data_IF_136844524172
#
_entry.id   IF_136844524172
#
_cell.length_a   1.000
_cell.length_b   1.000
_cell.length_c   1.000
_cell.angle_alpha   90.00
_cell.angle_beta   90.00
_cell.angle_gamma   90.00
#
_symmetry.space_group_name_H-M   'P 1'
#
loop_
_entity.id
_entity.type
_entity.pdbx_description
1 polymer ?
#
# COMPACT_ATOMS: atom_id res chain seq x y z
N UNK A 1 60.12 34.87 -46.54
CA UNK A 1 60.18 33.21 -46.63
C UNK A 1 58.84 32.92 -46.92
N UNK A 2 57.82 33.40 -47.62
CA UNK A 2 57.49 32.69 -48.76
C UNK A 2 56.79 31.11 -48.92
N UNK A 3 55.37 31.48 -49.37
CA UNK A 3 54.23 30.30 -49.58
C UNK A 3 53.10 31.05 -49.61
N UNK A 4 52.32 31.55 -49.95
CA UNK A 4 51.49 31.14 -51.27
C UNK A 4 50.96 30.07 -51.18
N UNK A 5 49.12 30.62 -51.80
CA UNK A 5 49.26 29.30 -52.37
C UNK A 5 47.29 29.90 -52.69
N UNK A 6 46.88 29.93 -53.83
CA UNK A 6 45.55 30.03 -54.47
C UNK A 6 44.72 29.22 -54.59
N UNK A 7 43.75 29.51 -55.09
CA UNK A 7 42.28 28.87 -54.78
C UNK A 7 41.94 27.72 -56.42
N UNK A 8 41.24 27.24 -56.39
CA UNK A 8 40.67 26.04 -57.27
C UNK A 8 39.02 25.56 -56.64
N UNK A 9 37.86 26.25 -56.71
CA UNK A 9 36.84 25.53 -58.19
C UNK A 9 36.96 23.77 -58.28
N UNK A 10 35.86 23.40 -57.55
CA UNK A 10 34.93 22.44 -58.44
C UNK A 10 33.27 22.73 -58.09
N UNK A 11 32.87 22.90 -58.90
CA UNK A 11 31.16 23.40 -59.16
C UNK A 11 30.61 21.66 -59.39
N UNK A 12 29.51 21.66 -59.42
CA UNK A 12 28.76 20.52 -59.93
C UNK A 12 28.82 19.11 -59.26
N UNK A 13 28.02 18.63 -58.22
CA UNK A 13 26.82 17.41 -58.35
C UNK A 13 25.87 18.00 -57.49
N UNK A 14 24.45 18.61 -58.30
CA UNK A 14 23.50 18.60 -57.21
C UNK A 14 23.02 16.87 -57.91
N UNK A 15 22.20 16.12 -56.14
CA UNK A 15 21.61 15.33 -56.30
C UNK A 15 20.87 14.84 -55.24
N UNK A 16 19.77 15.41 -54.93
CA UNK A 16 18.57 15.10 -53.98
C UNK A 16 18.92 14.37 -52.52
N UNK A 17 18.81 15.63 -51.79
CA UNK A 17 17.98 14.75 -50.32
C UNK A 17 17.41 15.57 -50.02
N UNK A 18 16.20 15.81 -50.19
CA UNK A 18 14.86 15.97 -49.48
C UNK A 18 14.71 15.99 -48.33
N UNK A 19 15.13 16.57 -46.96
CA UNK A 19 15.44 16.36 -45.89
C UNK A 19 14.37 16.19 -45.14
N UNK A 20 13.14 15.12 -45.63
CA UNK A 20 12.25 14.92 -44.78
C UNK A 20 12.42 14.25 -42.86
N UNK A 21 12.81 15.53 -41.90
CA UNK A 21 12.95 14.95 -40.74
C UNK A 21 11.31 14.21 -40.22
N UNK A 22 11.48 13.02 -40.28
CA UNK A 22 10.56 12.20 -39.69
C UNK A 22 10.05 13.07 -38.56
N UNK A 23 9.32 13.50 -38.16
CA UNK A 23 8.50 13.78 -36.83
C UNK A 23 8.51 13.15 -36.34
N UNK A 24 8.64 11.93 -35.30
CA UNK A 24 8.54 10.55 -34.59
C UNK A 24 8.36 11.70 -33.05
N UNK A 25 6.91 11.51 -33.18
CA UNK A 25 6.02 12.03 -31.76
C UNK A 25 6.80 11.12 -30.56
N UNK A 26 7.73 11.85 -29.95
CA UNK A 26 8.31 11.34 -28.75
C UNK A 26 6.79 10.00 -27.63
N UNK A 27 7.46 9.16 -27.26
CA UNK A 27 6.44 8.05 -25.86
C UNK A 27 5.93 9.27 -25.51
N UNK A 28 5.44 10.16 -25.06
CA UNK A 28 5.23 11.52 -24.23
C UNK A 28 3.15 11.64 -25.17
N UNK A 29 3.63 11.85 -26.45
CA UNK A 29 3.01 12.34 -27.37
C UNK A 29 1.77 11.43 -27.45
N UNK A 30 2.43 10.09 -28.14
CA UNK A 30 1.97 9.38 -28.13
C UNK A 30 0.58 8.84 -27.03
N UNK A 31 1.35 8.66 -25.87
CA UNK A 31 0.56 8.62 -25.00
C UNK A 31 -0.48 9.34 -24.36
N UNK A 32 0.12 10.79 -24.57
CA UNK A 32 -1.72 11.83 -24.43
C UNK A 32 -2.12 11.69 -25.61
N UNK A 33 -2.01 11.32 -26.81
CA UNK A 33 -2.93 10.90 -27.74
C UNK A 33 -3.83 9.93 -27.64
N UNK A 34 -3.05 8.93 -27.32
CA UNK A 34 -3.86 7.50 -26.79
C UNK A 34 -5.19 7.39 -25.66
N UNK A 35 -4.63 8.81 -24.39
CA UNK A 35 -5.76 9.32 -23.47
C UNK A 35 -6.94 10.58 -23.51
N UNK A 36 -6.51 11.46 -25.22
CA UNK A 36 -7.61 11.34 -25.76
C UNK A 36 -8.50 11.04 -26.68
N UNK A 37 -7.84 9.90 -26.83
CA UNK A 37 -9.25 9.39 -27.83
C UNK A 37 -9.98 8.18 -26.67
N UNK A 38 -9.55 7.38 -25.69
CA UNK A 38 -10.64 6.85 -25.27
C UNK A 38 -11.48 7.57 -24.35
N UNK A 39 -11.89 8.62 -24.42
CA UNK A 39 -13.17 9.30 -23.66
C UNK A 39 -14.12 9.38 -24.13
N UNK A 40 -14.50 8.93 -25.45
CA UNK A 40 -15.93 8.83 -26.10
C UNK A 40 -15.88 7.69 -26.60
N UNK A 41 -16.80 6.65 -26.09
CA UNK A 41 -18.18 5.78 -26.69
C UNK A 41 -17.82 4.62 -25.65
N UNK A 42 -19.53 4.71 -24.71
CA UNK A 42 -20.19 3.93 -24.65
C UNK A 42 -21.28 4.33 -23.94
N UNK A 43 -22.48 4.99 -23.63
CA UNK A 43 -23.16 4.87 -22.17
C UNK A 43 -24.28 3.44 -22.13
N UNK A 44 -24.67 3.35 -20.73
CA UNK A 44 -25.23 2.30 -20.34
C UNK A 44 -25.10 0.80 -20.62
N UNK A 45 -25.20 0.24 -19.74
CA UNK A 45 -25.56 -1.55 -19.45
C UNK A 45 -25.50 -1.71 -18.18
N UNK A 46 -26.22 -2.12 -16.81
CA UNK A 46 -25.72 -2.98 -16.22
C UNK A 46 -25.43 -2.86 -15.15
N UNK A 47 -25.97 -1.79 -13.82
CA UNK A 47 -25.49 -1.98 -12.66
C UNK A 47 -26.63 -3.11 -12.26
N UNK A 48 -26.27 -4.35 -11.87
CA UNK A 48 -26.91 -5.46 -11.25
C UNK A 48 -25.84 -5.72 -9.96
N UNK A 49 -26.22 -5.49 -8.72
CA UNK A 49 -25.10 -5.76 -7.80
C UNK A 49 -24.90 -6.98 -8.11
N UNK A 50 -23.39 -7.65 -8.37
CA UNK A 50 -23.30 -8.50 -8.23
C UNK A 50 -23.11 -9.08 -6.67
N UNK A 51 -24.08 -10.07 -6.30
CA UNK A 51 -22.89 -10.65 -5.03
C UNK A 51 -22.06 -11.60 -4.98
N UNK A 52 -21.23 -11.16 -3.85
CA UNK A 52 -19.89 -11.67 -3.71
C UNK A 52 -20.36 -13.03 -3.67
N UNK A 53 -18.88 -13.59 -4.64
CA UNK A 53 -19.50 -15.32 -4.68
C UNK A 53 -17.68 -15.39 -3.99
N UNK A 54 -17.68 -16.44 -3.54
CA UNK A 54 -16.26 -16.56 -2.52
C UNK A 54 -15.08 -17.12 -4.20
N UNK A 55 -13.79 -16.56 -3.39
CA UNK A 55 -12.88 -16.66 -4.73
C UNK A 55 -12.27 -18.53 -4.30
N UNK A 56 -12.94 -19.19 -5.65
CA UNK A 56 -11.94 -20.57 -5.89
C UNK A 56 -10.90 -20.70 -6.48
N UNK A 57 -9.69 -21.27 -6.81
CA UNK A 57 -8.89 -20.96 -7.44
C UNK A 57 -9.22 -21.53 -8.97
N UNK A 58 -10.48 -21.95 -9.29
CA UNK A 58 -11.12 -22.08 -10.56
C UNK A 58 -12.41 -21.25 -10.78
N UNK A 59 -13.02 -20.03 -9.86
CA UNK A 59 -14.00 -19.18 -10.28
C UNK A 59 -13.64 -18.22 -11.22
N UNK A 60 -14.39 -17.89 -12.16
CA UNK A 60 -14.06 -16.93 -13.14
C UNK A 60 -13.82 -15.51 -12.57
N UNK A 61 -14.35 -15.30 -11.29
CA UNK A 61 -13.72 -13.90 -10.58
C UNK A 61 -12.78 -13.58 -10.16
N UNK A 62 -11.62 -14.70 -10.37
CA UNK A 62 -10.09 -15.15 -9.59
C UNK A 62 -9.29 -15.31 -10.97
N UNK A 63 -10.26 -16.58 -11.88
CA UNK A 63 -9.30 -17.17 -12.60
C UNK A 63 -9.90 -16.84 -14.15
N UNK A 64 -8.80 -17.01 -14.80
CA UNK A 64 -8.82 -16.48 -16.35
C UNK A 64 -7.80 -17.58 -16.97
N UNK A 65 -8.36 -18.61 -17.01
CA UNK A 65 -7.06 -19.77 -17.75
C UNK A 65 -6.65 -19.35 -19.36
N UNK A 66 -7.47 -18.85 -19.91
CA UNK A 66 -7.42 -18.30 -21.20
C UNK A 66 -6.32 -17.14 -21.24
N UNK A 67 -6.29 -15.99 -20.22
CA UNK A 67 -5.87 -14.74 -20.17
C UNK A 67 -4.40 -14.91 -20.40
N UNK A 68 -3.51 -13.47 -19.80
CA UNK A 68 -2.47 -13.52 -19.44
C UNK A 68 -2.12 -13.36 -18.30
N UNK A 69 -0.88 -14.57 -17.92
CA UNK A 69 -0.51 -14.72 -16.29
C UNK A 69 -0.31 -13.58 -15.86
N UNK A 70 -0.62 -12.92 -14.53
CA UNK A 70 -0.70 -11.61 -14.01
C UNK A 70 0.42 -11.62 -12.51
N UNK A 71 1.21 -11.69 -12.62
CA UNK A 71 1.72 -11.43 -11.22
C UNK A 71 1.78 -10.16 -10.89
N UNK A 72 1.57 -9.84 -9.23
CA UNK A 72 1.83 -8.23 -8.77
C UNK A 72 2.97 -8.71 -7.73
N UNK A 73 3.92 -7.95 -8.05
CA UNK A 73 5.02 -8.27 -7.14
C UNK A 73 5.21 -6.91 -6.81
N UNK A 74 4.49 -5.68 -6.54
CA UNK A 74 4.44 -4.37 -6.20
C UNK A 74 3.25 -4.30 -5.07
N UNK A 75 2.98 -5.35 -4.44
CA UNK A 75 1.71 -4.67 -3.55
C UNK A 75 2.57 -4.85 -1.65
N UNK A 76 1.69 -4.22 -0.75
CA UNK A 76 1.62 -4.43 0.55
C UNK A 76 0.56 -4.78 1.06
N UNK A 77 0.58 -5.96 2.48
CA UNK A 77 -0.16 -6.21 3.12
C UNK A 77 0.00 -5.84 4.61
N UNK A 78 -0.44 -5.09 5.43
CA UNK A 78 -0.05 -5.17 7.02
C UNK A 78 -1.52 -4.19 7.28
N UNK A 79 -1.79 -4.21 8.78
CA UNK A 79 -2.76 -3.41 9.26
C UNK A 79 -2.39 -2.46 10.62
N UNK A 80 -2.98 -2.09 11.09
CA UNK A 80 -2.53 -1.70 12.53
C UNK A 80 -1.65 -1.70 13.72
N UNK A 81 -1.58 -3.17 13.56
CA UNK A 81 -1.16 -3.54 14.51
C UNK A 81 0.52 -3.75 14.51
N UNK A 82 0.86 -4.27 12.74
CA UNK A 82 1.73 -3.94 12.01
C UNK A 82 2.78 -2.78 12.22
N UNK A 83 2.27 -2.03 12.50
CA UNK A 83 2.46 -0.39 12.60
C UNK A 83 2.59 0.28 14.09
N UNK A 84 3.85 1.03 14.15
CA UNK A 84 3.53 2.47 15.64
C UNK A 84 3.33 3.40 14.72
N UNK A 85 1.83 3.42 14.59
CA UNK A 85 1.37 4.11 13.86
C UNK A 85 1.33 5.77 13.79
N UNK A 86 1.28 6.37 15.19
CA UNK A 86 1.71 7.63 15.42
C UNK A 86 3.39 7.83 14.83
N UNK A 87 4.27 7.12 15.42
CA UNK A 87 5.78 7.29 14.56
C UNK A 87 5.64 7.26 12.91
N UNK A 88 4.61 6.15 12.45
CA UNK A 88 5.05 6.12 11.45
C UNK A 88 4.02 7.39 10.32
N UNK A 89 3.12 8.25 10.79
CA UNK A 89 3.03 9.39 10.62
C UNK A 89 3.63 10.17 10.98
N UNK A 90 3.90 10.29 11.85
CA UNK A 90 4.45 11.56 12.63
C UNK A 90 6.32 11.93 11.30
N UNK A 91 6.98 10.50 11.04
CA UNK A 91 8.09 10.43 10.62
C UNK A 91 8.32 10.07 9.11
N UNK A 92 7.40 9.43 8.65
CA UNK A 92 7.11 8.61 7.20
C UNK A 92 6.00 10.03 6.16
N UNK A 93 4.76 9.77 6.85
CA UNK A 93 3.76 10.17 6.40
C UNK A 93 3.94 11.64 6.59
N UNK A 94 4.28 12.41 7.06
CA UNK A 94 4.16 13.69 7.32
C UNK A 94 5.23 14.03 6.26
N UNK A 95 6.35 13.61 6.68
CA UNK A 95 7.56 14.08 5.35
C UNK A 95 7.37 13.80 4.15
N UNK A 96 6.30 12.77 3.99
CA UNK A 96 6.43 12.50 2.28
C UNK A 96 5.71 13.97 1.59
N UNK A 97 6.41 14.51 0.16
CA UNK A 97 5.91 15.27 -0.40
C UNK A 97 4.08 14.68 -1.11
N UNK A 98 3.01 15.66 -1.35
CA UNK A 98 2.12 15.72 -2.38
C UNK A 98 0.97 14.63 -1.43
N UNK A 99 -0.35 14.31 -1.82
CA UNK A 99 -1.37 13.92 -1.36
C UNK A 99 -1.18 13.31 -0.20
N UNK A 100 -0.42 12.54 0.17
CA UNK A 100 -0.11 11.70 1.46
C UNK A 100 -0.05 12.64 2.82
N UNK A 101 1.40 13.27 2.44
CA UNK A 101 1.87 14.24 3.41
C UNK A 101 0.96 15.22 3.74
N UNK A 102 0.13 15.85 2.85
CA UNK A 102 -0.83 17.01 3.43
C UNK A 102 -2.20 16.56 3.85
N UNK A 103 -2.50 15.37 3.75
CA UNK A 103 -3.65 14.50 4.17
C UNK A 103 -3.25 14.31 5.94
N UNK A 104 -1.87 14.25 6.03
CA UNK A 104 -1.39 13.56 7.22
C UNK A 104 -0.77 14.91 8.43
N UNK A 105 -0.43 15.70 7.35
CA UNK A 105 -0.60 17.21 8.18
C UNK A 105 -1.77 17.59 8.90
N UNK A 106 -3.62 17.46 7.54
CA UNK A 106 -4.32 18.10 8.23
C UNK A 106 -5.05 17.26 9.43
N UNK A 107 -4.82 15.80 9.20
CA UNK A 107 -5.56 14.81 10.45
C UNK A 107 -4.54 14.50 11.13
N UNK A 108 -3.75 15.05 11.64
CA UNK A 108 -2.56 14.77 12.18
C UNK A 108 -3.11 14.91 14.13
N UNK A 109 -3.75 15.43 14.07
CA UNK A 109 -4.05 15.41 15.63
C UNK A 109 -5.09 13.87 16.04
N UNK A 110 -5.99 13.80 14.99
CA UNK A 110 -6.68 12.90 15.20
C UNK A 110 -6.35 11.47 15.03
N UNK A 111 -5.10 10.87 14.16
CA UNK A 111 -4.08 10.54 14.06
C UNK A 111 -3.79 9.63 15.37
N UNK A 112 -3.05 10.65 15.87
CA UNK A 112 -2.31 10.91 17.15
C UNK A 112 -3.46 10.60 18.44
N UNK A 113 -4.20 10.33 18.42
CA UNK A 113 -5.51 10.42 19.27
C UNK A 113 -6.39 8.92 18.93
N UNK A 114 -6.38 8.30 18.21
CA UNK A 114 -6.64 6.70 17.91
C UNK A 114 -6.40 6.21 18.57
N UNK A 115 -6.85 4.57 18.98
CA UNK A 115 -6.51 3.95 20.09
C UNK A 115 -5.81 2.75 19.26
N UNK A 116 -6.16 3.12 17.86
CA UNK A 116 -5.61 1.84 16.91
C UNK A 116 -5.90 -0.01 17.22
N UNK A 117 -7.50 0.14 17.48
CA UNK A 117 -7.83 -0.98 18.03
C UNK A 117 -7.83 -2.12 16.99
N UNK A 118 -6.59 -2.34 15.87
CA UNK A 118 -6.99 -3.37 14.79
C UNK A 118 -6.59 -4.47 15.27
N UNK A 119 -6.87 -5.61 14.37
CA UNK A 119 -6.76 -7.35 14.94
C UNK A 119 -5.20 -7.59 15.10
N UNK A 120 -4.86 -8.13 16.18
CA UNK A 120 -3.56 -8.49 16.43
C UNK A 120 -3.01 -9.97 15.40
N UNK A 121 -1.71 -10.09 15.38
CA UNK A 121 -1.42 -11.39 14.11
C UNK A 121 -2.03 -12.54 15.37
N UNK A 122 -2.33 -12.67 16.50
CA UNK A 122 -3.05 -13.80 16.97
C UNK A 122 -4.35 -13.99 16.97
N UNK A 123 -5.23 -12.66 17.49
CA UNK A 123 -6.21 -13.24 16.74
C UNK A 123 -6.53 -13.17 15.41
N UNK A 124 -5.80 -13.16 14.28
CA UNK A 124 -5.53 -13.27 13.13
C UNK A 124 -5.62 -14.94 12.49
N UNK A 125 -4.28 -15.62 13.48
CA UNK A 125 -4.01 -16.90 12.99
C UNK A 125 -5.33 -17.47 13.58
N UNK A 126 -6.32 -17.56 14.82
CA UNK A 126 -7.05 -18.34 15.10
C UNK A 126 -7.99 -18.17 14.50
N UNK A 127 -8.30 -17.11 13.18
CA UNK A 127 -9.36 -16.85 12.40
C UNK A 127 -8.77 -17.47 11.04
N UNK A 128 -7.50 -17.89 11.08
CA UNK A 128 -7.06 -18.27 9.56
C UNK A 128 -7.21 -19.62 10.09
N UNK A 129 -7.02 -20.01 11.15
CA UNK A 129 -7.06 -21.88 11.73
C UNK A 129 -8.74 -22.11 11.63
N UNK A 130 -9.46 -21.14 11.78
CA UNK A 130 -11.02 -21.57 11.63
C UNK A 130 -11.30 -21.22 10.27
N UNK A 131 -11.19 -20.75 9.40
CA UNK A 131 -10.80 -21.31 7.77
C UNK A 131 -10.62 -21.95 7.35
N UNK A 132 -9.75 -22.87 7.86
CA UNK A 132 -8.73 -23.47 7.12
C UNK A 132 -9.41 -24.49 7.84
N UNK A 133 -10.21 -24.89 8.42
CA UNK A 133 -10.73 -26.35 8.86
C UNK A 133 -11.73 -26.52 8.05
N UNK A 134 -12.64 -25.14 7.90
CA UNK A 134 -13.94 -25.24 7.22
C UNK A 134 -13.40 -25.52 5.62
N UNK A 135 -12.00 -24.93 5.54
CA UNK A 135 -11.83 -25.55 3.82
C UNK A 135 -11.29 -26.93 3.75
N UNK A 136 -10.79 -27.68 5.30
CA UNK A 136 -10.41 -29.09 4.97
C UNK A 136 -11.49 -30.08 5.31
N UNK A 137 -12.69 -29.61 5.97
CA UNK A 137 -13.62 -30.46 6.19
C UNK A 137 -15.14 -30.70 5.74
N UNK A 138 -14.77 -30.00 3.88
CA UNK A 138 -15.90 -29.99 3.15
C UNK A 138 -15.69 -30.71 1.83
N UNK A 139 -16.02 -31.50 1.23
CA UNK A 139 -16.15 -32.23 0.73
C UNK A 139 -16.76 -32.12 -0.76
N UNK A 140 -17.46 -31.04 -0.10
CA UNK A 140 -18.99 -29.99 -1.75
C UNK A 140 -18.55 -28.25 -1.92
N UNK A 141 -18.16 -28.36 -2.96
CA UNK A 141 -18.81 -27.36 -3.83
C UNK A 141 -19.23 -25.96 -3.32
N UNK A 142 -20.50 -25.44 -4.23
CA UNK A 142 -21.17 -24.02 -3.79
C UNK A 142 -21.33 -23.46 -2.76
N UNK A 143 -21.97 -24.62 -1.86
CA UNK A 143 -22.25 -24.38 -0.54
C UNK A 143 -21.18 -23.50 0.34
N UNK A 144 -20.30 -24.03 -0.04
CA UNK A 144 -18.86 -23.59 1.09
C UNK A 144 -18.14 -22.49 0.78
N UNK A 145 -18.58 -22.01 -0.63
CA UNK A 145 -18.91 -20.68 -1.73
C UNK A 145 -19.10 -19.69 -1.04
N UNK A 146 -20.41 -19.90 -0.61
CA UNK A 146 -21.08 -18.91 0.31
C UNK A 146 -20.88 -18.48 1.99
N UNK A 147 -20.45 -19.97 2.45
CA UNK A 147 -20.32 -19.88 3.46
C UNK A 147 -19.20 -18.92 3.77
N UNK A 148 -18.22 -19.01 3.02
CA UNK A 148 -17.08 -18.61 3.00
C UNK A 148 -16.56 -16.98 2.85
N UNK A 149 -17.94 -16.78 1.41
CA UNK A 149 -17.96 -15.27 1.13
C UNK A 149 -18.73 -14.39 2.03
N UNK A 150 -20.07 -14.97 2.59
CA UNK A 150 -20.74 -14.66 4.15
C UNK A 150 -19.15 -14.32 5.30
N UNK A 151 -18.70 -15.20 5.46
CA UNK A 151 -18.03 -15.07 6.73
C UNK A 151 -16.79 -14.12 6.62
N UNK A 152 -15.95 -13.75 5.12
CA UNK A 152 -15.07 -12.64 4.52
C UNK A 152 -16.32 -11.22 4.89
N UNK A 153 -17.20 -11.44 4.12
CA UNK A 153 -18.23 -10.19 4.52
C UNK A 153 -18.58 -9.92 5.80
N UNK A 154 -18.92 -10.59 6.87
CA UNK A 154 -19.17 -10.37 8.50
C UNK A 154 -17.55 -9.46 9.16
N UNK A 155 -16.52 -10.56 8.63
CA UNK A 155 -14.81 -10.09 9.13
C UNK A 155 -14.65 -8.29 8.73
N UNK A 156 -15.25 -8.18 7.23
CA UNK A 156 -15.05 -6.83 6.66
C UNK A 156 -15.94 -6.11 7.23
N UNK A 157 -16.92 -6.78 7.89
CA UNK A 157 -18.07 -5.30 8.10
C UNK A 157 -17.84 -4.75 10.26
N UNK A 158 -16.83 -5.88 10.11
CA UNK A 158 -16.71 -5.64 11.92
C UNK A 158 -15.45 -5.12 11.88
N UNK A 159 -14.75 -5.54 10.83
CA UNK A 159 -13.64 -4.19 10.83
C UNK A 159 -13.34 -3.03 10.50
N UNK A 160 -14.68 -2.98 9.74
CA UNK A 160 -15.06 -1.01 9.25
C UNK A 160 -15.58 -1.25 10.51
N UNK A 161 -16.70 -1.61 10.69
CA UNK A 161 -17.23 -0.71 12.24
C UNK A 161 -16.45 -0.31 13.33
N UNK A 162 -15.24 -1.31 13.42
CA UNK A 162 -14.34 -0.62 14.06
C UNK A 162 -13.49 0.84 14.12
N UNK A 163 -13.18 0.58 12.79
CA UNK A 163 -12.51 2.33 12.07
C UNK A 163 -13.34 2.99 12.21
N UNK A 164 -14.16 2.79 11.92
CA UNK A 164 -15.74 4.02 12.16
C UNK A 164 -15.77 4.60 13.16
N UNK A 165 -16.23 3.36 14.51
CA UNK A 165 -16.49 3.95 15.45
C UNK A 165 -15.26 4.43 16.71
N UNK A 166 -13.87 4.01 16.08
CA UNK A 166 -13.15 4.90 16.33
C UNK A 166 -12.85 6.02 16.20
N UNK A 167 -12.85 6.34 14.48
CA UNK A 167 -12.51 7.60 13.91
C UNK A 167 -13.91 8.77 14.61
N UNK A 168 -15.45 8.54 14.82
CA UNK A 168 -16.40 8.95 15.26
C UNK A 168 -16.06 9.34 16.89
N UNK A 169 -15.40 8.35 17.39
CA UNK A 169 -15.29 8.89 18.72
C UNK A 169 -14.29 9.69 19.49
N UNK A 170 -13.14 9.59 18.10
CA UNK A 170 -12.30 10.84 18.30
C UNK A 170 -12.54 12.19 17.79
N UNK A 171 -13.53 12.09 17.01
CA UNK A 171 -14.20 13.22 16.29
C UNK A 171 -15.12 14.05 17.42
N UNK A 172 -15.34 13.22 18.54
CA UNK A 172 -16.83 13.08 19.21
C UNK A 172 -15.72 13.99 20.95
N UNK A 173 -15.09 13.48 21.17
CA UNK A 173 -13.98 14.10 21.92
C UNK A 173 -12.91 15.09 22.17
N UNK A 174 -12.75 15.23 20.40
CA UNK A 174 -11.80 16.40 20.39
C UNK A 174 -12.33 18.00 20.54
N UNK A 175 -11.48 18.95 21.10
CA UNK A 175 -12.03 19.90 21.61
C UNK A 175 -11.70 20.97 20.34
N UNK A 176 -10.40 20.68 19.11
CA UNK A 176 -9.67 21.31 18.73
C UNK A 176 -11.38 20.99 17.06
N UNK A 177 -11.77 19.82 16.73
CA UNK A 177 -12.85 19.42 16.32
C UNK A 177 -14.22 20.07 16.13
N UNK A 178 -14.39 20.31 18.18
CA UNK A 178 -15.77 20.66 18.47
C UNK A 178 -15.67 22.26 18.46
N UNK A 179 -14.53 22.99 18.25
CA UNK A 179 -14.02 24.26 18.23
C UNK A 179 -14.24 24.81 16.61
N UNK A 180 -13.40 24.06 16.08
CA UNK A 180 -13.57 24.19 14.34
C UNK A 180 -15.23 23.93 13.67
N UNK A 181 -15.93 23.38 13.89
CA UNK A 181 -17.47 23.39 13.89
C UNK A 181 -18.39 23.95 14.20
N UNK A 182 -18.39 25.28 14.87
CA UNK A 182 -18.61 26.18 15.43
C UNK A 182 -18.16 28.04 15.06
N UNK A 183 -17.41 27.29 13.62
CA UNK A 183 -16.77 28.38 13.15
C UNK A 183 -17.43 28.80 11.52
N UNK A 184 -17.75 29.59 11.19
CA UNK A 184 -18.46 30.12 10.04
C UNK A 184 -17.30 29.60 9.25
N UNK A 185 -18.28 29.14 7.74
CA UNK A 185 -16.97 28.90 6.62
C UNK A 185 -16.58 29.55 6.24
N UNK A 186 -17.06 30.63 5.74
CA UNK A 186 -16.57 32.68 5.57
C UNK A 186 -14.83 32.94 6.14
N UNK A 187 -15.15 32.24 7.57
CA UNK A 187 -13.71 32.59 8.31
C UNK A 187 -13.06 31.42 8.72
N UNK A 188 -12.32 30.50 7.59
CA UNK A 188 -11.73 29.55 8.38
C UNK A 188 -10.48 29.57 6.55
N UNK A 189 -9.51 29.76 7.08
CA UNK A 189 -8.72 29.65 6.16
C UNK A 189 -8.48 28.10 5.64
N UNK A 190 -7.59 27.36 4.65
CA UNK A 190 -7.55 26.72 3.75
C UNK A 190 -7.68 25.42 4.39
N UNK A 191 -6.71 25.38 5.57
CA UNK A 191 -6.17 24.17 6.47
C UNK A 191 -7.49 23.28 6.93
N UNK A 192 -8.31 25.11 7.85
CA UNK A 192 -9.08 24.75 9.00
C UNK A 192 -10.38 24.11 7.92
N UNK A 193 -10.94 24.83 6.95
CA UNK A 193 -11.52 23.73 5.33
C UNK A 193 -11.17 22.85 5.25
N UNK A 194 -10.21 22.16 5.06
CA UNK A 194 -9.91 20.73 5.07
C UNK A 194 -10.36 19.55 6.22
N UNK A 195 -9.89 20.30 7.55
CA UNK A 195 -10.23 19.50 8.62
C UNK A 195 -11.66 19.50 8.50
N UNK A 196 -13.04 20.59 8.95
CA UNK A 196 -14.08 20.37 8.84
C UNK A 196 -14.87 19.91 7.84
N UNK A 197 -13.84 19.93 6.87
CA UNK A 197 -14.30 18.82 5.11
C UNK A 197 -14.68 16.94 5.90
N UNK A 198 -13.27 17.04 6.10
CA UNK A 198 -13.10 15.46 7.00
C UNK A 198 -13.22 15.16 7.41
N UNK A 199 -14.24 16.34 9.02
CA UNK A 199 -15.07 15.82 10.08
C UNK A 199 -16.28 14.97 9.26
N UNK A 200 -17.15 16.34 8.21
CA UNK A 200 -18.39 15.84 7.67
C UNK A 200 -17.97 14.49 7.05
N UNK A 201 -16.35 14.06 6.13
CA UNK A 201 -17.26 13.09 5.71
C UNK A 201 -16.93 11.77 6.58
N UNK A 202 -16.06 11.81 7.68
CA UNK A 202 -16.02 10.81 9.02
C UNK A 202 -17.42 10.42 9.44
N UNK A 203 -18.34 11.66 9.63
CA UNK A 203 -20.06 11.98 9.86
C UNK A 203 -20.79 11.10 9.44
N UNK A 204 -20.87 11.19 7.99
CA UNK A 204 -21.41 10.60 7.18
C UNK A 204 -20.90 9.22 6.45
N UNK A 205 -20.36 9.15 7.14
CA UNK A 205 -19.85 7.42 6.96
C UNK A 205 -20.96 6.67 6.61
N UNK A 206 -21.26 5.38 5.70
CA UNK A 206 -22.23 4.65 5.72
C UNK A 206 -22.21 3.53 7.00
N UNK A 207 -23.19 3.27 6.86
CA UNK A 207 -22.96 2.09 8.24
C UNK A 207 -22.46 0.81 7.78
N UNK A 208 -23.00 0.32 6.52
CA UNK A 208 -22.70 -1.04 5.75
C UNK A 208 -21.21 -0.77 4.93
N UNK A 209 -20.09 -1.80 4.83
CA UNK A 209 -18.67 -1.78 4.49
C UNK A 209 -19.39 -1.44 2.81
N UNK A 210 -20.51 -2.36 2.15
CA UNK A 210 -20.98 -2.53 0.92
C UNK A 210 -21.71 -1.30 0.31
N UNK A 211 -21.91 -0.33 1.27
CA UNK A 211 -22.72 0.64 0.78
C UNK A 211 -21.62 1.62 0.97
N UNK A 212 -20.37 1.58 1.58
CA UNK A 212 -19.20 2.53 1.70
C UNK A 212 -18.43 2.97 0.31
N UNK A 213 -17.77 1.38 -0.17
CA UNK A 213 -17.22 1.64 -1.50
C UNK A 213 -18.26 2.30 -2.88
N UNK A 214 -18.78 1.60 -2.94
CA UNK A 214 -19.58 2.46 -4.25
C UNK A 214 -20.38 4.48 -3.63
N UNK A 215 -20.22 4.29 -2.47
CA UNK A 215 -21.09 5.68 -2.20
C UNK A 215 -19.50 6.63 -2.03
N UNK A 216 -18.70 5.95 -1.37
CA UNK A 216 -17.23 6.70 -1.42
C UNK A 216 -17.19 7.08 -3.57
N UNK A 217 -17.43 6.14 -4.16
CA UNK A 217 -16.76 6.66 -5.66
C UNK A 217 -18.18 7.20 -6.33
N UNK A 218 -19.14 7.68 -5.75
CA UNK A 218 -20.14 8.74 -6.37
C UNK A 218 -19.98 9.82 -5.22
N UNK A 219 -19.36 10.32 -4.46
CA UNK A 219 -19.99 12.11 -3.83
C UNK A 219 -19.12 12.21 -4.71
N UNK A 220 -19.07 13.39 -5.41
CA UNK A 220 -18.44 14.66 -6.00
C UNK A 220 -18.65 15.89 -5.47
N UNK A 221 -19.61 16.02 -4.73
CA UNK A 221 -19.12 16.78 -3.43
C UNK A 221 -18.10 16.79 -2.62
N UNK A 222 -17.51 16.04 -2.37
CA UNK A 222 -16.35 16.08 -1.47
C UNK A 222 -15.00 15.70 -2.37
N UNK A 223 -15.10 15.63 -4.31
CA UNK A 223 -14.15 16.30 -4.84
C UNK A 223 -14.01 17.29 -5.04
N UNK A 224 -14.62 18.52 -4.95
CA UNK A 224 -14.45 19.91 -5.07
C UNK A 224 -13.27 20.23 -3.77
N UNK A 225 -12.40 20.36 -3.48
CA UNK A 225 -11.69 20.93 -3.13
C UNK A 225 -10.18 20.77 -4.05
N UNK A 226 -9.13 20.75 -4.67
CA UNK A 226 -8.15 20.80 -5.27
C UNK A 226 -7.18 21.29 -4.49
N UNK A 227 -6.57 20.35 -3.80
CA UNK A 227 -5.08 19.60 -4.27
C UNK A 227 -4.70 18.42 -4.40
N UNK A 228 -5.76 17.01 -4.83
CA UNK A 228 -6.99 17.25 -4.64
C UNK A 228 -7.99 15.96 -4.23
N UNK A 229 -9.33 16.62 -3.63
CA UNK A 229 -9.96 15.08 -3.08
C UNK A 229 -10.16 13.55 -3.02
N UNK A 230 -9.33 13.06 -3.32
CA UNK A 230 -8.96 11.73 -3.43
C UNK A 230 -7.77 11.46 -1.77
N UNK A 231 -7.12 12.55 -1.75
CA UNK A 231 -5.73 12.27 -0.66
C UNK A 231 -6.00 12.23 0.67
N UNK A 232 -7.53 12.99 1.05
CA UNK A 232 -7.84 12.47 2.55
C UNK A 232 -8.96 11.66 2.47
N UNK A 233 -9.65 11.45 1.18
CA UNK A 233 -10.51 10.18 0.87
C UNK A 233 -10.02 9.09 1.55
N UNK A 234 -8.64 8.80 0.35
CA UNK A 234 -8.23 8.11 0.35
C UNK A 234 -7.17 7.44 1.40
N UNK A 235 -6.80 8.60 2.40
CA UNK A 235 -6.16 8.41 3.53
C UNK A 235 -7.20 8.05 4.80
N UNK A 236 -8.69 8.48 4.66
CA UNK A 236 -9.48 7.90 5.73
C UNK A 236 -9.71 6.18 4.83
N UNK A 237 -9.29 5.96 3.83
CA UNK A 237 -9.90 4.43 3.53
C UNK A 237 -8.93 3.68 3.79
N UNK A 238 -7.20 4.34 3.65
CA UNK A 238 -6.14 3.92 4.14
C UNK A 238 -6.25 3.27 5.82
N UNK A 239 -6.92 4.35 6.74
CA UNK A 239 -7.16 4.64 7.99
C UNK A 239 -8.07 3.01 8.26
N UNK A 240 -9.45 3.15 7.84
CA UNK A 240 -10.12 1.92 7.68
C UNK A 240 -9.78 0.77 7.41
N UNK A 241 -9.05 0.91 6.45
CA UNK A 241 -8.52 -0.44 6.13
C UNK A 241 -7.44 -1.26 7.09
N UNK A 242 -6.52 -0.34 7.75
CA UNK A 242 -6.06 -0.54 8.96
C UNK A 242 -6.29 -1.40 9.89
N UNK A 243 -7.90 -1.20 10.15
CA UNK A 243 -8.59 -2.24 11.35
C UNK A 243 -9.11 -3.09 10.58
N UNK A 244 -8.21 -3.87 9.48
CA UNK A 244 -8.75 -5.03 8.98
C UNK A 244 -8.12 -6.16 9.63
N UNK A 245 -8.09 -7.68 9.28
CA UNK A 245 -7.06 -8.80 9.08
C UNK A 245 -6.81 -7.79 7.60
N UNK A 246 -5.78 -8.50 7.84
CA UNK A 246 -4.77 -9.07 6.64
C UNK A 246 -4.95 -9.96 5.74
N UNK A 247 -5.84 -10.84 5.70
CA UNK A 247 -6.35 -11.56 4.88
C UNK A 247 -7.89 -11.05 4.44
N UNK A 248 -8.45 -10.44 4.94
CA UNK A 248 -9.19 -9.28 4.14
C UNK A 248 -9.01 -8.35 3.51
N UNK A 249 -7.66 -7.57 3.60
CA UNK A 249 -7.34 -6.92 2.60
C UNK A 249 -7.16 -7.56 1.57
N UNK A 250 -6.05 -8.63 1.80
CA UNK A 250 -5.80 -9.21 0.33
C UNK A 250 -6.85 -9.72 -0.61
N UNK A 251 -8.41 -9.83 0.36
CA UNK A 251 -8.83 -10.14 -0.63
C UNK A 251 -9.82 -8.79 -0.87
N UNK A 252 -10.06 -8.31 -0.26
CA UNK A 252 -10.22 -6.79 -1.47
C UNK A 252 -9.47 -6.19 -2.03
N UNK A 253 -8.32 -6.36 -1.91
CA UNK A 253 -7.08 -6.40 -3.29
C UNK A 253 -7.60 -7.46 -4.27
N UNK A 254 -7.74 -8.39 -3.42
CA UNK A 254 -8.15 -9.07 -5.37
C UNK A 254 -9.21 -8.76 -5.98
N UNK A 255 -9.86 -8.29 -5.31
CA UNK A 255 -11.83 -7.91 -5.84
C UNK A 255 -11.30 -6.59 -6.62
N UNK A 256 -10.20 -5.84 -5.72
CA UNK A 256 -10.68 -4.17 -6.45
C UNK A 256 -9.47 -4.50 -7.91
N UNK A 257 -8.67 -5.15 -8.13
CA UNK A 257 -7.73 -5.33 -9.24
C UNK A 257 -7.99 -6.42 -10.22
N UNK A 258 -8.94 -7.24 -9.78
CA UNK A 258 -9.52 -8.25 -11.20
C UNK A 258 -10.76 -7.57 -11.71
N UNK A 259 -10.67 -7.87 -12.95
CA UNK A 259 -11.76 -7.69 -13.57
C UNK A 259 -12.16 -9.31 -14.18
N UNK A 260 -13.10 -10.05 -13.87
CA UNK A 260 -13.49 -10.85 -14.31
C UNK A 260 -13.39 -11.28 -16.21
N UNK A 261 -13.20 -12.04 -16.39
CA UNK A 261 -12.75 -12.17 -18.12
C UNK A 261 -11.99 -11.35 -18.63
N UNK A 262 -11.37 -10.79 -18.28
CA UNK A 262 -10.39 -9.46 -18.71
C UNK A 262 -9.02 -9.23 -18.26
N UNK A 263 -9.02 -9.47 -16.93
CA UNK A 263 -7.42 -9.31 -16.27
C UNK A 263 -7.82 -10.08 -14.83
N UNK A 264 -6.89 -11.09 -14.18
CA UNK A 264 -6.98 -11.20 -12.94
C UNK A 264 -6.24 -11.43 -11.98
N UNK A 265 -5.20 -11.43 -11.35
CA UNK A 265 -4.08 -11.73 -10.18
C UNK A 265 -3.69 -13.53 -9.72
N UNK A 266 -2.86 -13.72 -10.50
CA UNK A 266 -3.19 -15.14 -10.58
C UNK A 266 -1.48 -15.04 -9.30
N UNK A 267 -1.44 -14.58 -8.85
CA UNK A 267 0.10 -14.59 -8.05
C UNK A 267 0.13 -13.02 -7.51
N UNK A 268 -0.06 -12.88 -6.12
CA UNK A 268 -0.21 -11.86 -5.19
C UNK A 268 1.15 -11.93 -4.45
N UNK A 269 2.17 -11.29 -4.79
CA UNK A 269 3.42 -10.94 -3.88
C UNK A 269 3.85 -10.22 -2.86
N UNK A 270 3.26 -10.32 -1.76
CA UNK A 270 3.27 -8.77 -1.50
C UNK A 270 4.83 -8.80 -0.58
N UNK A 271 5.14 -7.56 -0.45
CA UNK A 271 6.36 -7.11 0.56
C UNK A 271 5.79 -6.85 1.57
N UNK A 272 6.64 -7.92 2.75
CA UNK A 272 6.17 -7.45 4.24
C UNK A 272 7.31 -6.26 4.69
N UNK A 273 6.65 -5.87 5.68
CA UNK A 273 7.56 -4.39 5.94
C UNK A 273 7.97 -5.04 7.91
N UNK A 274 9.21 -4.65 7.21
CA UNK A 274 9.81 -4.45 9.05
C UNK A 274 9.63 -3.06 9.58
N UNK A 275 8.95 -2.72 10.76
CA UNK A 275 8.22 -1.84 11.40
C UNK A 275 8.97 -1.67 12.79
N UNK A 276 9.51 -2.91 12.93
CA UNK A 276 9.96 -2.96 14.77
C UNK A 276 11.20 -2.37 14.70
N UNK A 277 12.11 -1.99 14.17
CA UNK A 277 13.45 -1.46 13.97
C UNK A 277 13.56 -0.20 13.74
N UNK A 278 13.12 0.51 12.91
CA UNK A 278 13.10 2.03 11.83
C UNK A 278 12.17 3.01 12.33
N UNK A 279 10.99 2.47 13.16
CA UNK A 279 9.83 3.42 13.10
C UNK A 279 10.09 3.25 14.98
N UNK A 280 10.20 2.11 15.62
CA UNK A 280 9.98 2.32 17.15
C UNK A 280 11.55 1.93 17.62
N UNK A 281 12.72 1.75 16.95
CA UNK A 281 14.13 2.27 17.12
C UNK A 281 14.56 1.01 18.03
N UNK A 282 13.86 -0.42 17.51
CA UNK A 282 14.32 -2.01 17.97
C UNK A 282 13.17 -2.49 18.70
N UNK A 283 12.44 -1.50 19.38
CA UNK A 283 10.82 -2.10 20.19
C UNK A 283 10.29 -2.83 18.75
N UNK A 284 9.76 -4.02 19.86
CA UNK A 284 8.46 -4.83 19.23
C UNK A 284 7.37 -4.25 18.53
N UNK A 285 6.64 -4.43 17.25
CA UNK A 285 5.24 -4.01 16.77
C UNK A 285 3.94 -4.51 17.83
N UNK A 286 3.24 -4.60 18.39
CA UNK A 286 1.82 -5.13 18.82
C UNK A 286 1.88 -6.47 17.92
N UNK A 287 2.04 -6.51 16.63
CA UNK A 287 1.99 -7.86 16.37
C UNK A 287 3.60 -8.27 15.84
N UNK A 288 4.35 -8.58 16.57
CA UNK A 288 5.70 -8.92 16.01
C UNK A 288 6.27 -9.62 14.52
N UNK A 289 7.24 -9.30 14.15
CA UNK A 289 7.62 -9.57 12.55
C UNK A 289 7.60 -11.04 12.24
N UNK A 290 8.20 -12.04 13.60
CA UNK A 290 8.09 -13.63 13.67
C UNK A 290 6.59 -14.00 13.07
N UNK A 291 5.03 -13.19 13.86
CA UNK A 291 3.88 -13.50 14.02
C UNK A 291 2.93 -13.55 12.70
N UNK A 292 3.66 -11.84 12.04
CA UNK A 292 3.15 -11.54 10.58
C UNK A 292 3.74 -12.87 9.60
N UNK A 293 4.94 -13.39 9.70
CA UNK A 293 5.45 -14.27 9.04
C UNK A 293 4.55 -15.42 9.19
N UNK A 294 4.18 -15.69 10.21
CA UNK A 294 3.28 -17.37 10.36
C UNK A 294 1.29 -16.54 9.76
N UNK A 295 1.13 -15.30 10.16
CA UNK A 295 0.21 -15.02 9.39
C UNK A 295 0.14 -14.92 7.95
N UNK A 296 1.33 -14.82 7.20
CA UNK A 296 1.52 -14.39 5.75
C UNK A 296 0.95 -16.27 5.22
N UNK A 297 2.13 -16.98 6.11
CA UNK A 297 1.95 -18.14 5.62
C UNK A 297 0.43 -18.96 5.78
N UNK A 298 -0.14 -19.11 6.74
CA UNK A 298 -1.38 -19.15 6.66
C UNK A 298 -2.68 -18.56 5.91
N UNK A 299 -2.29 -17.01 5.32
CA UNK A 299 -2.71 -16.65 4.17
C UNK A 299 -2.41 -17.52 2.69
N UNK A 300 -1.08 -17.96 2.70
CA UNK A 300 -0.51 -18.51 1.12
C UNK A 300 -1.55 -19.97 1.58
N UNK A 301 -1.86 -20.43 2.57
CA UNK A 301 -2.75 -21.76 2.58
C UNK A 301 -3.98 -21.75 2.10
N UNK A 302 -4.56 -20.48 2.66
CA UNK A 302 -5.71 -19.97 2.85
C UNK A 302 -6.79 -19.75 1.29
N UNK A 303 -5.50 -19.03 0.81
CA UNK A 303 -5.75 -19.08 -0.66
C UNK A 303 -5.56 -19.57 -1.63
N UNK A 304 -4.88 -21.17 -1.59
CA UNK A 304 -4.30 -22.04 -2.43
C UNK A 304 -2.97 -21.80 -3.19
N UNK A 305 -1.94 -20.89 -2.55
CA UNK A 305 -1.06 -20.65 -3.24
C UNK A 305 -0.81 -19.11 -4.37
N UNK A 306 -2.18 -18.16 -3.86
CA UNK A 306 -2.28 -17.41 -4.87
C UNK A 306 -1.30 -16.68 -4.14
N UNK A 307 -0.98 -16.28 -2.98
CA UNK A 307 -0.58 -15.24 -1.90
C UNK A 307 1.09 -15.86 -1.24
N UNK A 308 2.27 -15.30 -1.79
CA UNK A 308 3.42 -15.41 -1.16
C UNK A 308 3.90 -13.90 -1.08
N UNK A 309 4.65 -14.15 0.51
CA UNK A 309 5.39 -12.92 0.53
C UNK A 309 6.71 -12.74 -0.06
N UNK A 310 7.19 -11.68 -0.27
CA UNK A 310 8.84 -11.44 0.01
C UNK A 310 9.03 -11.07 1.54
N UNK A 311 10.20 -12.05 2.49
CA UNK A 311 10.62 -11.50 3.45
C UNK A 311 11.34 -10.09 3.47
N UNK A 312 10.92 -9.30 4.42
CA UNK A 312 11.49 -7.82 4.68
C UNK A 312 13.01 -8.37 5.37
N UNK A 313 13.86 -7.95 5.06
CA UNK A 313 15.60 -8.03 5.45
C UNK A 313 16.38 -6.77 5.28
N UNK A 314 16.64 -6.48 6.77
CA UNK A 314 17.26 -5.57 7.20
C UNK A 314 18.58 -5.84 7.94
N UNK A 315 19.81 -5.85 7.06
CA UNK A 315 21.27 -6.32 7.98
C UNK A 315 21.47 -5.45 8.91
N UNK A 316 21.64 -3.92 9.22
CA UNK A 316 21.54 -3.38 10.42
C UNK A 316 20.99 -4.14 11.63
N UNK A 317 19.87 -4.91 11.74
CA UNK A 317 18.75 -5.67 12.50
C UNK A 317 19.85 -6.95 12.22
N UNK A 318 20.46 -7.14 11.60
CA UNK A 318 21.40 -8.74 11.88
C UNK A 318 22.34 -8.34 12.86
N UNK A 319 23.55 -7.29 11.99
CA UNK A 319 24.25 -6.79 13.30
C UNK A 319 23.80 -6.54 14.92
N UNK A 320 23.01 -6.06 14.44
CA UNK A 320 22.28 -5.58 16.22
C UNK A 320 22.44 -6.81 17.11
N UNK A 321 21.74 -8.35 16.41
CA UNK A 321 21.77 -9.26 16.97
C UNK A 321 22.84 -9.51 17.39
N UNK A 322 24.09 -9.56 16.40
CA UNK A 322 25.17 -10.27 16.68
C UNK A 322 26.00 -9.82 17.76
N UNK A 323 25.45 -8.21 17.91
CA UNK A 323 26.33 -7.24 18.65
C UNK A 323 25.53 -7.29 20.48
N UNK A 324 24.72 -8.22 20.46
CA UNK A 324 23.83 -8.14 21.96
C UNK A 324 22.62 -7.14 21.37
N UNK A 325 22.30 -6.22 20.84
CA UNK A 325 21.34 -5.25 20.82
C UNK A 325 20.20 -5.64 20.28
N UNK A 326 19.98 -6.49 19.85
CA UNK A 326 18.65 -6.87 19.23
C UNK A 326 18.40 -8.38 19.73
N UNK A 327 16.83 -8.77 19.97
CA UNK A 327 16.68 -9.89 20.69
C UNK A 327 16.28 -11.12 19.53
N UNK A 328 16.29 -10.66 18.56
CA UNK A 328 16.36 -11.77 17.17
C UNK A 328 17.17 -11.59 16.18
N UNK A 329 16.96 -12.72 15.86
CA UNK A 329 17.74 -13.12 14.76
C UNK A 329 17.11 -13.12 12.99
N UNK A 330 17.32 -11.82 12.86
CA UNK A 330 16.76 -11.80 11.73
C UNK A 330 17.29 -12.37 10.34
N UNK A 331 18.34 -13.09 10.35
CA UNK A 331 18.67 -13.83 9.02
C UNK A 331 18.21 -14.95 9.29
N UNK A 332 18.33 -15.94 10.26
CA UNK A 332 17.61 -17.04 10.86
C UNK A 332 15.81 -17.04 10.46
N UNK A 333 15.34 -16.27 10.71
CA UNK A 333 14.24 -15.74 10.38
C UNK A 333 13.94 -15.71 9.02
N UNK A 334 14.75 -15.26 8.13
CA UNK A 334 14.84 -15.08 6.43
C UNK A 334 14.59 -16.34 5.98
N UNK A 335 16.16 -17.37 6.64
CA UNK A 335 15.98 -18.25 6.26
C UNK A 335 15.01 -19.67 6.33
N UNK A 336 13.96 -19.58 7.67
CA UNK A 336 12.97 -19.87 7.81
C UNK A 336 11.53 -19.71 7.02
N UNK A 337 11.36 -18.25 6.99
CA UNK A 337 10.44 -17.70 6.21
C UNK A 337 10.50 -18.86 4.47
N UNK A 338 11.40 -18.78 3.79
CA UNK A 338 12.07 -18.98 2.71
C UNK A 338 11.97 -20.68 2.68
N UNK A 339 12.32 -21.38 3.45
CA UNK A 339 12.39 -22.89 3.62
C UNK A 339 11.16 -23.07 4.18
N UNK A 340 10.57 -22.86 5.18
CA UNK A 340 9.51 -23.63 5.82
C UNK A 340 7.87 -22.55 5.94
N UNK A 341 7.73 -21.69 5.45
CA UNK A 341 7.08 -20.85 5.47
C UNK A 341 6.19 -20.17 4.31
N UNK A 342 6.75 -20.85 2.76
CA UNK A 342 6.58 -20.07 1.47
C UNK A 342 6.75 -19.01 1.21
N UNK A 343 7.62 -18.31 1.62
CA UNK A 343 7.64 -17.28 1.23
C UNK A 343 8.82 -17.39 -0.02
N UNK A 344 8.77 -16.75 -0.90
CA UNK A 344 9.20 -16.88 -2.63
C UNK A 344 10.48 -15.95 -2.45
N UNK A 345 11.30 -15.17 -1.66
CA UNK A 345 12.29 -14.52 -1.64
C UNK A 345 12.31 -13.04 -0.61
N UNK A 346 14.03 -12.45 -1.04
CA UNK A 346 13.71 -11.74 0.04
C UNK A 346 13.69 -10.24 -0.36
N UNK A 347 13.02 -9.14 0.09
CA UNK A 347 12.89 -7.70 -0.21
C UNK A 347 14.38 -7.13 0.81
N UNK A 348 15.06 -6.53 0.03
CA UNK A 348 16.17 -6.16 1.36
C UNK A 348 15.70 -4.69 1.33
N UNK A 349 16.52 -3.88 2.50
CA UNK A 349 15.91 -2.69 3.04
C UNK A 349 17.38 -1.51 3.04
N UNK A 350 17.59 -1.36 1.96
CA UNK A 350 18.70 -0.65 1.51
C UNK A 350 18.67 1.28 2.09
N UNK A 351 17.77 1.69 2.52
CA UNK A 351 17.77 3.04 2.85
C UNK A 351 17.99 3.67 4.15
N UNK A 352 18.65 2.97 4.93
CA UNK A 352 19.65 2.76 6.37
C UNK A 352 21.31 2.97 5.94
N UNK A 353 21.63 3.23 4.83
CA UNK A 353 22.90 3.12 4.23
C UNK A 353 23.63 1.75 3.79
N UNK A 354 23.16 0.69 3.84
CA UNK A 354 23.53 -0.51 3.14
C UNK A 354 23.71 -0.18 1.74
N UNK A 355 24.92 -0.21 1.26
CA UNK A 355 24.96 -0.62 -0.39
C UNK A 355 25.19 -2.31 -0.21
N UNK A 356 24.95 -2.82 -1.65
CA UNK A 356 24.67 -4.61 -1.84
C UNK A 356 25.72 -5.11 -1.79
N UNK A 357 27.23 -3.83 -1.84
CA UNK A 357 28.59 -4.51 -1.62
C UNK A 357 29.76 -3.00 -0.86
N UNK A 358 30.54 -2.87 -0.68
CA UNK A 358 31.10 -2.03 -0.08
C UNK A 358 30.97 -1.24 1.13
N UNK A 359 30.27 -2.17 1.56
CA UNK A 359 29.68 -1.37 3.19
C UNK A 359 30.93 -0.78 4.52
N UNK A 360 31.86 -1.77 4.31
CA UNK A 360 33.19 -1.30 5.31
C UNK A 360 33.58 0.12 4.94
N UNK A 361 33.57 0.23 3.08
CA UNK A 361 34.98 1.43 2.72
C UNK A 361 33.45 2.90 2.60
N UNK A 362 32.42 2.58 3.41
CA UNK A 362 31.37 4.03 3.38
C UNK A 362 31.67 4.93 4.51
N UNK A 363 31.81 5.73 3.56
CA UNK A 363 32.37 7.43 4.34
C UNK A 363 31.12 8.39 4.67
N UNK A 364 31.03 9.29 5.74
CA UNK A 364 29.97 10.20 6.08
C UNK A 364 30.33 11.44 5.31
N UNK A 365 29.62 12.50 5.41
CA UNK A 365 30.07 13.44 5.15
C UNK A 365 31.28 13.93 5.73
N UNK A 366 32.42 14.72 4.73
CA UNK A 366 33.83 15.08 5.40
C UNK A 366 34.79 13.95 5.75
N UNK A 367 34.38 12.61 5.24
CA UNK A 367 35.16 11.29 5.96
C UNK A 367 35.42 11.02 7.40
N UNK A 368 34.05 11.29 8.01
CA UNK A 368 33.83 10.99 9.41
C UNK A 368 33.10 9.33 9.02
N UNK A 369 32.51 8.46 10.24
CA UNK A 369 31.89 7.14 10.15
C UNK A 369 30.77 7.60 9.36
N UNK A 370 30.23 6.71 8.86
CA UNK A 370 29.25 6.79 7.39
C UNK A 370 27.99 6.25 8.58
N UNK A 371 28.39 5.63 9.65
CA UNK A 371 27.26 4.57 10.23
C UNK A 371 26.95 5.52 12.27
N UNK A 372 28.01 6.74 11.98
CA UNK A 372 27.80 7.50 13.09
C UNK A 372 26.62 9.12 12.62
N UNK A 373 25.19 8.36 12.14
CA UNK A 373 24.23 9.65 11.89
C UNK A 373 23.35 9.37 13.24
N UNK A 374 22.96 10.63 13.35
CA UNK A 374 21.48 11.10 14.20
C UNK A 374 20.78 9.99 14.20
N UNK A 375 20.44 9.67 13.28
CA UNK A 375 19.26 8.84 12.87
C UNK A 375 19.33 7.34 12.76
N UNK A 376 20.61 6.92 13.12
CA UNK A 376 20.78 5.63 13.28
C UNK A 376 20.86 5.30 15.22
N UNK A 377 21.03 4.31 15.71
CA UNK A 377 20.89 3.98 17.32
C UNK A 377 22.45 4.28 17.20
N UNK A 378 22.79 4.67 18.78
CA UNK A 378 24.25 5.25 19.42
C UNK A 378 25.00 4.32 19.26
N UNK A 379 24.96 2.78 19.01
CA UNK A 379 25.86 1.90 18.71
C UNK A 379 26.48 1.59 17.68
N UNK A 380 25.91 2.00 16.59
CA UNK A 380 26.93 2.21 15.70
C UNK A 380 27.45 3.33 15.12
N UNK A 381 28.06 4.19 16.07
CA UNK A 381 29.04 4.90 15.84
C UNK A 381 30.20 4.04 16.13
#
# INVERSE_FOLDING_TARGET
MTGAQSPSRDLQRRSMMDGTRSFSPGRRQALRYAAALGASCFPSLGCWPRKPVAVWPRSPEVSFPDGPLTIDAHCHVFNGTDLRVREFISMVAVRQGGALGEAAKVLGSLLQSLTWLAPTGEEELVELERIARELSGTSHGLAMTNAMAQGLKRTRQKGYARGRAELQKVLGSSEEFRALRRRAPSSLDQESFAKVDAINYIERLPEDVEQYRPWADRDENFAHFSLRGNSIRGFIDFLIQNFQYRYVSVHDYLRDYNQPNKRVVDLMLPSLMDFDWWLAKGEPTTTSLRRQVEVMRQIAIVTGGRVHAFMPYDPLRQVAFELGYAAADSFSLVKDAIENQGFVGVKLYPPMGFAALGNADLKGPMDTNFWARKWLPTWTD
#
